data_IF_340836014133
#
_entry.id   IF_340836014133
#
_cell.length_a   1.000
_cell.length_b   1.000
_cell.length_c   1.000
_cell.angle_alpha   90.00
_cell.angle_beta   90.00
_cell.angle_gamma   90.00
#
_symmetry.space_group_name_H-M   'P 1'
#
loop_
_entity.id
_entity.type
_entity.pdbx_description
1 polymer ?
#
# COMPACT_ATOMS: atom_id res chain seq x y z
N UNK A 1 -3.92 23.17 -0.80
CA UNK A 1 -3.75 22.05 -1.50
C UNK A 1 -2.21 21.62 -1.76
N UNK A 2 -2.33 20.51 -1.33
CA UNK A 2 -0.73 19.91 -0.96
C UNK A 2 -0.51 19.71 -2.60
N UNK A 3 0.79 20.11 -3.32
CA UNK A 3 0.96 19.57 -4.79
C UNK A 3 0.99 18.28 -4.87
N UNK A 4 0.80 17.97 -6.12
CA UNK A 4 0.84 16.37 -6.65
C UNK A 4 2.23 15.87 -5.83
N UNK A 5 3.03 16.47 -5.51
CA UNK A 5 4.07 15.76 -5.16
C UNK A 5 4.16 15.52 -3.70
N UNK A 6 3.74 16.46 -2.79
CA UNK A 6 3.19 16.50 -1.45
C UNK A 6 2.17 15.10 -1.34
N UNK A 7 1.10 14.95 -2.40
CA UNK A 7 0.06 13.89 -2.06
C UNK A 7 1.03 12.72 -2.65
N UNK A 8 1.52 12.18 -3.39
CA UNK A 8 2.47 11.16 -3.60
C UNK A 8 3.70 10.97 -2.68
N UNK A 9 4.37 11.60 -1.81
CA UNK A 9 4.63 11.94 -0.44
C UNK A 9 3.82 11.41 0.44
N UNK A 10 2.57 11.85 0.40
CA UNK A 10 1.57 11.45 1.74
C UNK A 10 1.01 9.98 1.35
N UNK A 11 1.14 9.32 -0.13
CA UNK A 11 0.52 8.15 -0.36
C UNK A 11 1.45 7.24 0.20
N UNK A 12 2.61 7.58 -0.53
CA UNK A 12 4.14 6.45 0.09
C UNK A 12 4.17 6.70 1.61
N UNK A 13 3.82 7.66 2.15
CA UNK A 13 4.17 7.78 3.84
C UNK A 13 2.90 6.83 5.03
N UNK A 14 2.17 6.73 4.18
CA UNK A 14 0.80 5.82 4.39
C UNK A 14 0.91 4.46 4.07
N UNK A 15 1.43 3.79 2.88
CA UNK A 15 1.92 2.90 2.94
C UNK A 15 3.08 2.29 3.43
N UNK A 16 4.20 3.41 3.52
CA UNK A 16 4.95 2.77 4.19
C UNK A 16 4.45 2.52 5.63
N UNK A 17 4.41 3.78 6.65
CA UNK A 17 3.36 3.22 7.83
C UNK A 17 2.27 2.02 8.15
N UNK A 18 1.60 1.47 7.01
CA UNK A 18 0.97 0.37 6.69
C UNK A 18 1.82 -0.48 7.46
N UNK A 19 2.96 -0.53 6.02
CA UNK A 19 3.70 -2.10 5.98
C UNK A 19 4.24 -2.34 7.68
N UNK A 20 5.04 -0.87 7.90
CA UNK A 20 5.04 -0.84 9.53
C UNK A 20 4.36 -1.08 10.46
N UNK A 21 3.38 -1.25 10.49
CA UNK A 21 1.94 -1.70 11.50
C UNK A 21 1.55 -3.38 11.41
N UNK A 22 1.81 -3.71 9.56
CA UNK A 22 1.43 -5.19 9.58
C UNK A 22 2.74 -5.51 9.85
N UNK A 23 4.63 -4.97 9.90
CA UNK A 23 5.59 -5.57 10.70
C UNK A 23 5.31 -5.83 12.11
N UNK A 24 4.88 -4.83 12.60
CA UNK A 24 5.07 -4.79 14.34
C UNK A 24 4.02 -5.26 14.61
N UNK A 25 2.82 -5.80 13.74
CA UNK A 25 1.68 -6.42 14.27
C UNK A 25 2.34 -8.33 14.25
N UNK A 26 2.81 -8.28 13.14
CA UNK A 26 3.34 -9.88 13.02
C UNK A 26 4.33 -9.97 13.99
N UNK A 27 5.17 -8.89 14.72
CA UNK A 27 6.11 -8.56 15.68
C UNK A 27 5.45 -8.76 17.24
N UNK A 28 4.39 -8.81 17.31
CA UNK A 28 3.51 -8.34 18.63
C UNK A 28 2.99 -10.09 18.40
N UNK A 29 2.49 -10.91 17.13
CA UNK A 29 1.77 -12.03 17.32
C UNK A 29 2.84 -12.64 17.51
N UNK A 30 4.38 -12.34 17.00
CA UNK A 30 5.25 -13.55 17.48
C UNK A 30 5.88 -13.29 18.81
N UNK A 31 5.96 -12.02 19.20
CA UNK A 31 6.12 -11.84 20.94
C UNK A 31 5.06 -12.14 21.99
N UNK A 32 4.17 -12.31 21.26
CA UNK A 32 2.82 -13.18 22.32
C UNK A 32 2.94 -14.72 22.96
N UNK A 33 3.47 -14.96 21.06
CA UNK A 33 3.66 -16.90 20.59
C UNK A 33 4.77 -16.92 21.70
N UNK A 34 5.77 -16.11 21.99
CA UNK A 34 7.51 -15.93 22.17
C UNK A 34 7.45 -15.68 24.04
N UNK A 35 6.48 -16.16 25.05
CA UNK A 35 6.77 -16.03 26.20
C UNK A 35 7.49 -17.22 27.09
N UNK A 36 8.27 -17.64 26.25
CA UNK A 36 9.45 -19.08 26.24
C UNK A 36 10.73 -18.74 24.92
N UNK A 37 11.60 -17.90 25.43
CA UNK A 37 12.73 -17.22 25.21
C UNK A 37 13.17 -17.69 23.97
N UNK A 38 13.30 -16.83 22.88
CA UNK A 38 14.31 -16.18 21.72
C UNK A 38 14.80 -17.75 20.94
N UNK A 39 14.05 -17.75 20.04
CA UNK A 39 14.44 -18.21 18.59
C UNK A 39 13.83 -17.14 17.47
N UNK A 40 14.04 -16.77 16.97
CA UNK A 40 12.91 -16.39 15.52
C UNK A 40 12.41 -17.66 14.97
N UNK A 41 11.20 -17.92 15.41
CA UNK A 41 10.26 -19.04 14.72
C UNK A 41 11.08 -19.29 13.44
N UNK A 42 11.63 -20.43 13.63
CA UNK A 42 12.22 -20.94 12.30
C UNK A 42 11.62 -21.86 11.73
N UNK A 43 10.49 -21.28 10.72
CA UNK A 43 9.23 -22.37 10.31
C UNK A 43 8.85 -23.65 11.30
N UNK A 44 8.05 -22.87 11.64
CA UNK A 44 7.22 -23.92 12.67
C UNK A 44 5.55 -23.44 11.80
N UNK A 45 5.06 -24.27 11.06
CA UNK A 45 3.74 -24.46 10.41
C UNK A 45 3.03 -23.60 9.93
N UNK A 46 3.80 -22.82 8.81
CA UNK A 46 2.37 -22.32 7.79
C UNK A 46 3.03 -22.50 6.27
N UNK A 47 2.26 -22.62 5.26
CA UNK A 47 2.21 -22.45 3.83
C UNK A 47 3.26 -24.05 3.15
N UNK A 48 2.14 -24.33 2.05
CA UNK A 48 2.80 -25.26 1.06
C UNK A 48 4.20 -25.96 0.59
N UNK A 49 5.18 -25.31 1.42
CA UNK A 49 7.06 -26.18 1.33
C UNK A 49 6.73 -27.42 2.15
N UNK A 50 7.08 -28.33 1.71
CA UNK A 50 6.95 -29.40 2.74
C UNK A 50 8.33 -29.26 3.81
N UNK A 51 8.40 -29.08 5.06
CA UNK A 51 9.01 -28.41 5.60
C UNK A 51 10.11 -30.07 6.11
N UNK A 52 11.32 -30.26 6.40
CA UNK A 52 12.25 -31.26 6.49
C UNK A 52 13.04 -30.79 7.57
N UNK A 53 13.21 -31.96 8.79
CA UNK A 53 14.08 -31.23 9.61
C UNK A 53 15.37 -31.95 9.20
N UNK A 54 16.31 -30.74 9.69
CA UNK A 54 17.54 -31.28 8.66
C UNK A 54 18.57 -32.13 9.32
N UNK A 55 18.52 -32.79 10.55
CA UNK A 55 18.64 -33.14 11.84
C UNK A 55 17.91 -34.07 12.90
N UNK A 56 17.44 -35.27 12.95
CA UNK A 56 16.82 -35.41 13.58
C UNK A 56 16.85 -35.36 15.03
N UNK A 57 15.68 -34.54 15.65
CA UNK A 57 15.27 -34.52 16.87
C UNK A 57 16.04 -32.73 17.35
N UNK A 58 16.88 -32.16 16.02
CA UNK A 58 17.27 -30.94 16.19
C UNK A 58 15.84 -30.05 16.35
N UNK A 59 14.59 -29.95 15.34
CA UNK A 59 13.58 -29.37 15.61
C UNK A 59 13.87 -28.09 14.46
N UNK A 60 14.90 -28.17 13.79
CA UNK A 60 15.42 -27.14 12.79
C UNK A 60 14.82 -27.66 11.52
N UNK A 61 14.10 -27.20 10.64
CA UNK A 61 13.51 -27.38 9.66
C UNK A 61 14.29 -26.37 8.24
N UNK A 62 14.46 -26.81 7.03
CA UNK A 62 14.87 -26.57 5.78
C UNK A 62 13.27 -26.53 4.56
N UNK A 63 13.17 -26.36 3.65
CA UNK A 63 12.04 -26.17 3.07
C UNK A 63 12.99 -27.54 2.28
N UNK A 64 12.14 -28.63 1.96
CA UNK A 64 12.96 -29.75 1.17
C UNK A 64 13.53 -29.53 -0.12
N UNK A 65 13.24 -28.62 -1.24
CA UNK A 65 13.88 -27.61 -1.72
C UNK A 65 15.27 -27.21 -1.76
N UNK A 66 15.64 -26.57 -1.00
CA UNK A 66 16.39 -26.06 -0.10
C UNK A 66 17.34 -27.08 0.40
N UNK A 67 17.18 -28.33 0.78
CA UNK A 67 17.63 -29.14 1.44
C UNK A 67 18.43 -30.18 0.48
N UNK A 68 17.50 -30.49 -0.64
CA UNK A 68 17.77 -30.88 -1.63
C UNK A 68 18.83 -30.48 -2.60
N UNK A 69 18.77 -29.22 -2.56
CA UNK A 69 19.60 -28.27 -3.44
C UNK A 69 20.84 -28.35 -2.90
N UNK A 70 21.41 -27.76 -1.45
CA UNK A 70 22.50 -28.18 -0.47
C UNK A 70 23.45 -29.81 -0.62
N UNK A 71 22.07 -30.40 -0.62
CA UNK A 71 22.90 -32.23 -0.80
C UNK A 71 23.43 -31.97 -2.41
N UNK A 72 22.32 -31.94 -3.29
CA UNK A 72 23.07 -31.74 -4.65
C UNK A 72 24.28 -30.54 -4.99
N UNK A 73 24.64 -30.23 -4.04
CA UNK A 73 25.36 -28.99 -4.66
C UNK A 73 26.64 -29.51 -3.65
N UNK A 74 26.70 -30.15 -2.83
CA UNK A 74 28.17 -30.47 -1.59
C UNK A 74 28.27 -32.32 -2.31
N UNK A 75 27.40 -32.54 -3.15
CA UNK A 75 28.18 -33.88 -3.60
C UNK A 75 29.03 -33.80 -4.82
N UNK A 76 29.99 -34.46 -4.70
CA UNK A 76 31.04 -34.40 -5.83
C UNK A 76 31.40 -35.49 -6.66
N UNK A 77 31.78 -35.80 -7.55
CA UNK A 77 31.76 -36.49 -9.15
C UNK A 77 32.00 -38.49 -8.46
N UNK A 78 32.81 -38.13 -7.26
CA UNK A 78 33.10 -39.24 -6.85
C UNK A 78 32.15 -39.94 -5.71
N UNK A 79 30.93 -39.08 -5.76
CA UNK A 79 29.76 -39.23 -4.96
C UNK A 79 30.48 -39.53 -3.50
N UNK A 80 31.18 -38.45 -2.84
CA UNK A 80 31.85 -38.13 -2.30
C UNK A 80 30.97 -37.13 -1.41
N UNK A 81 31.29 -36.23 -0.28
CA UNK A 81 30.50 -34.73 0.56
C UNK A 81 31.32 -34.03 0.72
N UNK A 82 31.24 -33.14 0.16
CA UNK A 82 32.18 -31.34 0.36
C UNK A 82 30.86 -31.49 1.62
N UNK A 83 31.38 -31.55 2.70
CA UNK A 83 30.82 -30.97 3.91
C UNK A 83 31.30 -29.40 4.33
N UNK A 84 32.55 -29.17 3.69
CA UNK A 84 32.44 -27.37 4.09
C UNK A 84 30.95 -26.73 3.21
N UNK A 85 30.87 -27.62 2.26
CA UNK A 85 29.68 -26.60 1.01
C UNK A 85 28.37 -26.71 1.86
N UNK A 86 28.15 -27.94 2.41
CA UNK A 86 26.70 -27.63 3.49
C UNK A 86 26.59 -27.15 4.55
N UNK A 87 28.03 -26.51 5.14
CA UNK A 87 28.06 -25.81 6.60
C UNK A 87 27.51 -24.22 5.50
N UNK A 88 28.10 -24.28 4.48
CA UNK A 88 28.25 -22.51 4.27
C UNK A 88 27.02 -22.30 3.42
N UNK A 89 26.43 -22.97 2.97
CA UNK A 89 25.09 -22.90 2.06
C UNK A 89 24.05 -22.87 3.20
N UNK A 90 23.68 -23.73 3.99
CA UNK A 90 23.12 -24.16 5.56
C UNK A 90 22.94 -22.78 6.10
N UNK A 91 24.60 -22.08 6.81
CA UNK A 91 24.68 -20.93 7.23
C UNK A 91 23.95 -19.65 6.55
N UNK A 92 24.35 -19.74 4.93
CA UNK A 92 23.83 -18.66 3.93
C UNK A 92 22.32 -18.57 4.32
N UNK A 93 21.82 -19.62 4.33
CA UNK A 93 19.85 -20.07 4.17
C UNK A 93 19.93 -19.34 5.45
N UNK A 94 19.92 -19.38 6.77
CA UNK A 94 19.79 -19.08 7.77
C UNK A 94 20.03 -17.34 8.36
N UNK A 95 21.74 -17.01 7.67
CA UNK A 95 22.01 -15.77 8.23
C UNK A 95 22.18 -15.41 6.89
N UNK A 96 22.35 -15.12 5.95
CA UNK A 96 22.43 -14.63 4.23
C UNK A 96 24.07 -14.05 4.27
N UNK A 97 24.11 -12.87 4.18
CA UNK A 97 25.13 -12.00 4.22
C UNK A 97 25.57 -11.47 5.57
N UNK A 98 24.49 -11.67 6.39
CA UNK A 98 25.19 -11.79 7.96
C UNK A 98 25.72 -12.26 8.76
N UNK A 99 26.33 -13.58 8.24
CA UNK A 99 27.20 -14.18 9.03
C UNK A 99 28.40 -13.80 9.19
N UNK A 100 28.92 -12.41 8.76
CA UNK A 100 30.23 -11.62 8.32
C UNK A 100 30.02 -11.22 10.27
N UNK A 101 29.19 -11.15 10.67
CA UNK A 101 28.34 -10.59 12.37
C UNK A 101 28.81 -11.83 13.38
N UNK A 102 28.35 -13.04 13.02
CA UNK A 102 28.48 -14.19 14.22
C UNK A 102 30.16 -15.07 14.04
N UNK A 103 30.09 -15.66 15.23
CA UNK A 103 31.43 -16.26 15.51
C UNK A 103 30.92 -17.95 15.38
N UNK A 104 31.55 -18.54 15.15
CA UNK A 104 31.76 -20.19 15.43
C UNK A 104 31.50 -20.83 16.71
N UNK A 105 31.75 -19.83 18.11
CA UNK A 105 31.92 -20.34 19.14
C UNK A 105 32.13 -19.28 20.24
N UNK A 106 30.88 -18.68 21.11
CA UNK A 106 31.83 -17.70 22.16
C UNK A 106 31.55 -16.35 21.44
N UNK A 107 31.73 -15.44 22.51
CA UNK A 107 32.79 -13.90 21.76
C UNK A 107 33.70 -13.97 21.26
N UNK A 108 34.67 -13.72 20.01
CA UNK A 108 35.40 -14.03 19.51
C UNK A 108 36.26 -12.59 19.73
N UNK A 109 37.44 -12.29 19.90
CA UNK A 109 38.63 -11.29 19.64
C UNK A 109 37.52 -9.93 19.36
N UNK A 110 36.84 -10.02 18.31
CA UNK A 110 35.92 -9.03 17.94
C UNK A 110 34.86 -9.00 18.36
N UNK A 111 34.20 -9.14 19.44
CA UNK A 111 32.65 -8.92 20.04
C UNK A 111 31.86 -9.69 19.31
N UNK A 112 32.24 -10.89 18.55
CA UNK A 112 30.79 -11.60 17.66
C UNK A 112 29.73 -12.61 18.06
N UNK A 113 29.06 -12.24 18.67
CA UNK A 113 27.78 -13.40 19.48
C UNK A 113 28.35 -14.28 18.64
N UNK A 114 28.18 -16.00 19.05
CA UNK A 114 28.11 -16.89 18.37
C UNK A 114 26.85 -17.23 17.88
N UNK A 115 27.01 -18.41 16.75
CA UNK A 115 26.01 -18.90 15.85
C UNK A 115 24.81 -19.49 17.00
N UNK A 116 23.23 -19.09 16.67
CA UNK A 116 22.71 -20.15 17.60
C UNK A 116 22.78 -21.64 17.69
N UNK A 117 22.91 -22.18 19.09
CA UNK A 117 23.67 -23.50 19.02
C UNK A 117 22.97 -24.48 18.87
N UNK A 118 21.54 -24.28 18.79
CA UNK A 118 20.36 -25.60 17.73
C UNK A 118 21.30 -25.62 16.55
N UNK A 119 20.94 -24.26 15.77
CA UNK A 119 21.24 -24.18 14.35
C UNK A 119 23.09 -24.95 14.55
N UNK A 120 23.67 -24.74 15.14
CA UNK A 120 24.97 -25.52 15.10
C UNK A 120 25.33 -27.17 15.46
N UNK A 121 24.85 -27.02 16.49
CA UNK A 121 24.21 -29.15 16.71
C UNK A 121 23.36 -29.71 15.24
N UNK A 122 22.82 -29.03 14.82
CA UNK A 122 21.94 -29.41 13.66
C UNK A 122 22.80 -29.82 12.72
N UNK A 123 23.42 -28.12 11.99
CA UNK A 123 23.96 -28.40 11.16
C UNK A 123 25.15 -29.48 10.97
N UNK A 124 25.83 -29.58 12.35
CA UNK A 124 26.59 -30.36 12.74
C UNK A 124 27.00 -31.90 12.87
N UNK A 125 25.61 -32.01 12.84
CA UNK A 125 24.35 -33.60 13.03
C UNK A 125 24.21 -33.75 11.50
N UNK A 126 24.20 -33.25 11.05
CA UNK A 126 23.63 -33.02 9.33
C UNK A 126 24.86 -33.23 8.45
N UNK A 127 25.93 -32.99 9.00
CA UNK A 127 27.18 -32.91 7.95
C UNK A 127 28.02 -34.59 8.77
N UNK A 128 28.34 -35.34 9.62
CA UNK A 128 27.87 -35.94 10.29
C UNK A 128 27.34 -37.02 9.71
N UNK A 129 26.44 -36.95 9.39
CA UNK A 129 25.32 -37.86 8.93
C UNK A 129 25.63 -37.97 7.14
N UNK A 130 26.04 -37.30 6.54
CA UNK A 130 26.13 -36.93 5.56
C UNK A 130 27.30 -37.46 4.88
N UNK A 131 28.55 -37.11 5.41
CA UNK A 131 30.59 -37.74 5.61
C UNK A 131 30.57 -39.06 5.54
N UNK A 132 29.37 -39.87 6.81
CA UNK A 132 29.43 -41.12 6.96
C UNK A 132 30.55 -41.46 7.97
N UNK A 133 30.57 -42.30 9.39
CA UNK A 133 31.57 -42.99 9.69
C UNK A 133 32.70 -43.08 9.78
N UNK A 134 33.18 -43.13 8.27
CA UNK A 134 34.36 -43.17 7.80
C UNK A 134 35.54 -41.56 8.11
N UNK A 135 34.73 -40.71 7.96
CA UNK A 135 35.34 -39.65 7.83
C UNK A 135 35.44 -38.85 9.15
N UNK A 136 36.20 -38.74 10.07
CA UNK A 136 35.91 -38.03 11.48
C UNK A 136 36.02 -35.97 10.99
N UNK A 137 35.03 -35.85 11.62
CA UNK A 137 34.74 -34.21 11.34
C UNK A 137 34.57 -34.11 13.07
N UNK A 138 35.52 -33.03 13.28
CA UNK A 138 35.84 -32.56 14.97
C UNK A 138 35.15 -31.07 14.60
N UNK A 139 34.83 -31.02 16.10
CA UNK A 139 34.37 -29.51 16.25
C UNK A 139 35.55 -28.34 15.97
N UNK A 140 36.65 -29.24 15.84
CA UNK A 140 37.57 -27.86 15.69
C UNK A 140 37.52 -27.34 14.22
N UNK A 141 37.75 -28.67 13.18
CA UNK A 141 37.48 -28.21 11.47
C UNK A 141 36.18 -27.28 11.40
N UNK A 142 35.03 -28.02 12.05
CA UNK A 142 33.92 -27.48 11.60
C UNK A 142 33.71 -25.90 11.91
N UNK A 143 34.40 -25.57 13.71
CA UNK A 143 34.52 -23.92 13.39
C UNK A 143 35.37 -23.19 12.83
N UNK A 144 36.35 -24.12 12.09
CA UNK A 144 37.47 -23.19 11.28
C UNK A 144 36.89 -22.95 9.86
N UNK A 145 35.99 -24.09 9.76
CA UNK A 145 34.83 -23.62 8.21
C UNK A 145 34.05 -22.75 8.51
N UNK A 146 33.05 -22.12 10.18
CA UNK A 146 32.53 -21.23 10.11
C UNK A 146 32.92 -19.87 10.13
N UNK A 147 33.87 -19.72 10.90
CA UNK A 147 34.92 -18.65 10.78
C UNK A 147 35.62 -18.32 9.63
N UNK A 148 35.94 -19.32 8.99
CA UNK A 148 36.25 -18.78 7.39
C UNK A 148 35.26 -18.28 6.54
N UNK A 149 34.42 -18.72 6.51
CA UNK A 149 33.20 -18.05 5.86
C UNK A 149 33.03 -16.77 6.04
N UNK A 150 32.36 -16.62 7.98
CA UNK A 150 32.28 -15.06 7.68
C UNK A 150 33.53 -14.05 7.71
N UNK A 151 34.65 -14.40 7.98
CA UNK A 151 35.48 -13.57 7.52
C UNK A 151 35.69 -13.10 5.79
N UNK A 152 35.30 -14.41 5.34
CA UNK A 152 35.42 -13.80 3.81
C UNK A 152 34.26 -12.90 3.10
N UNK A 153 33.24 -13.21 3.87
CA UNK A 153 31.63 -12.19 3.75
C UNK A 153 32.54 -10.98 3.91
N UNK A 154 33.08 -10.37 4.46
CA UNK A 154 33.60 -9.65 5.20
C UNK A 154 34.42 -8.68 5.05
N UNK A 155 35.21 -9.11 3.96
CA UNK A 155 36.11 -8.90 2.90
C UNK A 155 35.80 -8.28 1.66
N UNK A 156 34.43 -9.05 1.34
CA UNK A 156 33.78 -8.48 0.11
C UNK A 156 33.23 -7.47 0.57
N UNK A 157 32.17 -7.40 1.62
CA UNK A 157 31.62 -6.33 1.64
C UNK A 157 32.73 -4.48 2.14
N UNK A 158 33.65 -4.87 2.48
CA UNK A 158 34.66 -3.64 2.60
C UNK A 158 35.23 -3.64 1.05
N UNK A 159 35.52 -4.52 0.42
CA UNK A 159 35.67 -3.94 -1.24
C UNK A 159 34.56 -3.54 -1.81
N UNK A 160 33.46 -3.55 -1.73
CA UNK A 160 32.45 -3.15 -2.30
C UNK A 160 31.47 -1.62 -1.77
N UNK A 161 32.25 -0.72 -0.94
CA UNK A 161 32.03 0.04 0.20
C UNK A 161 33.17 1.17 -0.87
N UNK A 162 34.48 0.92 -1.40
CA UNK A 162 35.57 1.77 -2.02
C UNK A 162 34.97 1.62 -3.33
N UNK A 163 33.82 1.63 -4.16
CA UNK A 163 33.81 1.86 -5.40
C UNK A 163 32.21 2.45 -5.90
N UNK A 164 31.27 2.96 -4.61
CA UNK A 164 30.23 3.39 -5.23
C UNK A 164 30.23 5.43 -4.24
N UNK A 165 30.76 6.27 -5.29
CA UNK A 165 30.43 7.62 -5.60
C UNK A 165 29.51 7.71 -6.64
N UNK A 166 28.57 8.15 -6.41
CA UNK A 166 27.06 8.48 -7.45
C UNK A 166 26.50 7.22 -7.88
N UNK A 167 25.51 7.29 -7.67
CA UNK A 167 24.28 7.25 -8.45
C UNK A 167 22.82 7.46 -7.68
N UNK A 168 21.96 8.10 -7.67
CA UNK A 168 20.69 8.21 -6.90
C UNK A 168 20.03 7.39 -7.27
N UNK A 169 20.06 5.77 -7.56
CA UNK A 169 19.38 4.58 -7.42
C UNK A 169 18.57 4.06 -6.09
N UNK A 170 17.32 3.83 -6.15
CA UNK A 170 16.31 3.52 -5.02
C UNK A 170 17.28 2.21 -4.78
N UNK A 171 17.99 2.39 -2.86
CA UNK A 171 18.59 1.46 -2.39
C UNK A 171 18.34 -0.21 -2.72
N UNK A 172 18.74 -0.74 -3.46
CA UNK A 172 19.05 -1.94 -4.62
C UNK A 172 18.79 -3.06 -3.14
N UNK A 173 19.36 -2.29 -1.54
CA UNK A 173 19.11 -3.37 -0.63
C UNK A 173 17.67 -3.21 -0.23
N UNK A 174 16.80 -2.69 -0.36
CA UNK A 174 15.63 -2.06 0.15
C UNK A 174 14.51 -3.31 -0.86
N UNK A 175 14.87 -2.95 -2.22
CA UNK A 175 14.20 -3.83 -3.71
C UNK A 175 14.61 -5.69 -3.53
N UNK A 176 15.56 -5.89 -2.50
CA UNK A 176 16.05 -7.35 -2.74
C UNK A 176 15.41 -7.37 -1.43
N UNK A 177 15.45 -6.79 -0.31
CA UNK A 177 14.61 -7.37 1.13
C UNK A 177 13.44 -7.31 0.68
N UNK A 178 12.46 -6.42 -0.08
CA UNK A 178 10.97 -6.69 -0.40
C UNK A 178 10.94 -7.68 -1.71
N UNK A 179 11.46 -8.19 -2.54
CA UNK A 179 11.64 -9.24 -3.53
C UNK A 179 11.81 -10.57 -2.20
N UNK A 180 12.31 -10.58 -1.83
CA UNK A 180 12.46 -11.96 -0.86
C UNK A 180 11.20 -12.52 0.30
N UNK A 181 10.84 -11.20 1.09
CA UNK A 181 9.58 -10.80 1.35
C UNK A 181 8.39 -11.24 1.03
N UNK A 182 8.57 -10.97 -0.75
CA UNK A 182 7.37 -11.22 -1.84
C UNK A 182 7.24 -12.86 -1.81
N UNK A 183 8.92 -13.30 -2.23
CA UNK A 183 8.97 -14.33 -2.20
C UNK A 183 8.37 -15.33 -1.74
N UNK A 184 8.33 -15.41 -0.38
CA UNK A 184 7.58 -16.19 0.58
C UNK A 184 6.12 -16.08 0.72
N UNK A 185 5.57 -14.63 0.79
CA UNK A 185 4.42 -14.55 0.99
C UNK A 185 3.42 -14.38 -0.23
N UNK A 186 3.96 -14.86 -1.59
CA UNK A 186 3.02 -15.30 -2.70
C UNK A 186 2.77 -16.34 -2.96
N UNK A 187 1.64 -16.65 -2.48
CA UNK A 187 0.54 -17.22 -3.02
C UNK A 187 -0.32 -16.70 -3.63
N UNK A 188 -0.89 -17.60 -5.01
CA UNK A 188 -1.40 -17.35 -6.39
C UNK A 188 -2.57 -16.45 -5.61
N UNK A 189 -3.38 -16.92 -4.44
CA UNK A 189 -4.07 -15.39 -3.94
C UNK A 189 -3.61 -14.57 -3.72
N UNK A 190 -3.02 -14.21 -3.22
CA UNK A 190 -1.78 -12.80 -3.03
C UNK A 190 -1.22 -12.26 -4.32
N UNK A 191 -0.80 -13.28 -4.83
CA UNK A 191 -0.35 -12.27 -6.04
C UNK A 191 -1.79 -11.86 -6.97
N UNK A 192 -3.09 -12.57 -6.66
CA UNK A 192 -4.38 -11.73 -7.61
C UNK A 192 -4.66 -10.69 -6.78
N UNK A 193 -4.20 -10.61 -5.39
CA UNK A 193 -4.56 -9.50 -4.51
C UNK A 193 -3.82 -8.55 -4.92
N UNK A 194 -2.57 -8.73 -4.97
CA UNK A 194 -1.44 -7.78 -5.40
C UNK A 194 -1.82 -7.29 -6.64
N UNK A 195 -2.53 -7.94 -7.68
CA UNK A 195 -2.39 -7.39 -8.77
C UNK A 195 -4.03 -6.80 -9.28
N UNK A 196 -5.06 -6.87 -8.19
CA UNK A 196 -6.15 -6.19 -8.18
C UNK A 196 -5.21 -4.85 -7.37
N UNK A 197 -4.80 -5.11 -6.44
CA UNK A 197 -3.90 -3.31 -6.17
C UNK A 197 -3.34 -2.89 -7.18
N UNK A 198 -2.37 -2.95 -7.99
CA UNK A 198 -1.58 -2.52 -9.10
C UNK A 198 -2.75 -1.50 -10.06
N UNK A 199 -3.63 -2.76 -10.10
CA UNK A 199 -5.08 -2.16 -11.53
C UNK A 199 -5.70 -1.29 -10.84
N UNK A 200 -6.15 -1.00 -9.13
CA UNK A 200 -6.59 0.16 -8.66
C UNK A 200 -6.02 0.92 -8.56
N UNK A 201 -4.64 1.31 -8.52
CA UNK A 201 -3.51 2.26 -8.75
C UNK A 201 -3.16 2.69 -10.14
N UNK A 202 -3.38 2.18 -10.91
CA UNK A 202 -2.98 2.20 -12.21
C UNK A 202 -3.92 2.82 -13.11
N UNK A 203 -5.17 2.84 -12.67
CA UNK A 203 -6.97 3.09 -12.76
C UNK A 203 -6.62 4.55 -12.17
N UNK A 204 -6.29 4.83 -10.66
CA UNK A 204 -6.61 5.96 -10.25
C UNK A 204 -5.36 6.84 -10.22
N UNK A 205 -4.28 6.59 -11.06
CA UNK A 205 -3.33 7.41 -11.73
C UNK A 205 -3.50 7.76 -13.07
N UNK A 206 -3.78 6.51 -13.94
CA UNK A 206 -5.15 7.09 -14.96
C UNK A 206 -6.24 7.98 -15.30
N UNK A 207 -6.87 8.39 -14.05
CA UNK A 207 -8.21 8.83 -13.45
C UNK A 207 -7.78 10.34 -13.10
N UNK A 208 -5.95 10.85 -12.20
CA UNK A 208 -5.33 11.49 -12.06
C UNK A 208 -5.06 11.98 -12.85
N UNK A 209 -4.24 11.90 -14.31
CA UNK A 209 -3.69 12.12 -15.66
C UNK A 209 -5.12 12.66 -16.64
N UNK A 210 -6.52 11.82 -16.45
CA UNK A 210 -7.27 12.39 -17.07
C UNK A 210 -7.42 13.64 -16.36
N UNK A 211 -7.80 13.69 -14.99
CA UNK A 211 -7.92 14.90 -14.74
C UNK A 211 -7.04 15.82 -14.51
N UNK A 212 -5.75 15.76 -14.88
CA UNK A 212 -4.35 16.67 -15.35
C UNK A 212 -4.49 17.65 -16.83
N UNK A 213 -5.53 17.23 -17.44
CA UNK A 213 -6.07 17.77 -18.43
C UNK A 213 -5.89 19.26 -18.97
N UNK A 214 -5.64 19.77 -19.79
CA UNK A 214 -5.27 21.21 -19.10
C UNK A 214 -6.30 22.00 -19.15
N UNK A 215 -6.11 22.84 -17.82
CA UNK A 215 -6.94 23.54 -16.76
C UNK A 215 -7.96 23.81 -17.83
N UNK A 216 -9.08 22.84 -17.67
CA UNK A 216 -10.32 22.95 -17.86
C UNK A 216 -11.32 24.27 -17.12
N UNK A 217 -11.70 25.14 -17.93
CA UNK A 217 -12.08 26.45 -17.44
C UNK A 217 -12.81 25.84 -16.19
N UNK A 218 -12.42 26.31 -15.04
CA UNK A 218 -13.18 26.11 -13.63
C UNK A 218 -13.71 27.15 -13.41
N UNK A 219 -15.51 27.37 -13.57
CA UNK A 219 -16.00 28.35 -12.91
C UNK A 219 -15.62 28.77 -11.78
N UNK A 220 -15.02 30.21 -11.54
CA UNK A 220 -14.17 30.17 -10.34
C UNK A 220 -15.70 31.34 -9.48
N UNK A 221 -15.92 30.76 -8.16
CA UNK A 221 -17.58 30.80 -7.62
C UNK A 221 -16.94 32.09 -7.23
N UNK A 222 -17.98 32.83 -7.32
CA UNK A 222 -18.35 34.28 -6.84
C UNK A 222 -18.06 34.16 -4.84
N UNK A 223 -17.01 35.00 -4.72
CA UNK A 223 -16.56 35.15 -3.56
C UNK A 223 -17.52 35.55 -2.33
N UNK A 224 -18.61 35.77 -2.92
CA UNK A 224 -20.00 35.70 -1.67
C UNK A 224 -20.02 34.24 -1.08
N UNK A 225 -19.76 32.84 -1.78
CA UNK A 225 -19.90 32.09 -1.32
C UNK A 225 -18.58 31.12 -1.05
N UNK A 226 -17.45 31.92 -0.99
CA UNK A 226 -15.81 31.02 -1.22
C UNK A 226 -15.29 31.98 0.42
N UNK A 227 -16.01 32.97 0.90
CA UNK A 227 -15.87 33.81 2.07
C UNK A 227 -16.48 33.66 3.16
N UNK A 228 -15.90 33.22 4.40
CA UNK A 228 -16.59 33.43 5.69
C UNK A 228 -17.26 34.46 6.23
N UNK A 229 -18.51 34.34 6.34
CA UNK A 229 -18.90 35.65 7.26
C UNK A 229 -20.18 35.46 8.33
N UNK A 230 -20.35 36.34 9.05
CA UNK A 230 -20.53 35.83 10.62
C UNK A 230 -22.41 35.21 10.34
N UNK A 231 -22.93 35.55 9.29
CA UNK A 231 -24.36 34.93 9.05
C UNK A 231 -24.53 33.86 8.21
N UNK A 232 -23.17 33.75 7.69
CA UNK A 232 -23.09 32.56 6.94
C UNK A 232 -22.31 30.88 7.46
N UNK A 233 -22.98 29.83 6.70
CA UNK A 233 -22.54 28.53 7.55
C UNK A 233 -22.13 27.65 6.18
N UNK A 234 -21.22 27.28 6.66
CA UNK A 234 -20.49 26.00 5.60
C UNK A 234 -21.40 24.88 5.20
N UNK A 235 -21.59 24.72 3.80
CA UNK A 235 -22.31 23.33 3.40
C UNK A 235 -21.92 21.78 4.48
N UNK A 236 -20.71 21.72 4.16
CA UNK A 236 -19.72 20.98 4.33
C UNK A 236 -18.42 21.49 5.00
N UNK A 237 -18.13 20.58 6.42
CA UNK A 237 -16.84 20.72 7.46
C UNK A 237 -15.54 20.91 6.63
N UNK A 238 -15.74 20.05 5.55
CA UNK A 238 -14.07 19.58 4.52
C UNK A 238 -14.11 20.46 3.34
N UNK A 239 -14.98 21.09 3.57
CA UNK A 239 -14.73 22.58 1.96
C UNK A 239 -15.16 24.08 2.42
N UNK A 240 -14.31 25.14 2.12
CA UNK A 240 -14.61 26.32 2.11
C UNK A 240 -15.97 26.97 1.39
N UNK A 241 -16.93 26.29 1.49
CA UNK A 241 -18.42 27.12 0.28
C UNK A 241 -19.04 27.20 1.70
N UNK A 242 -19.53 28.36 1.85
CA UNK A 242 -20.64 29.05 2.45
C UNK A 242 -22.18 29.35 1.90
N UNK A 243 -23.04 29.33 2.41
CA UNK A 243 -24.53 29.86 2.36
C UNK A 243 -24.97 30.43 3.25
N UNK A 244 -25.60 32.21 3.15
CA UNK A 244 -26.45 32.71 3.86
C UNK A 244 -27.87 31.87 4.82
N UNK A 245 -27.51 31.84 6.33
CA UNK A 245 -28.57 31.27 7.11
C UNK A 245 -29.65 30.77 6.68
N UNK A 246 -29.92 31.86 6.57
CA UNK A 246 -31.68 32.02 5.88
C UNK A 246 -31.83 30.83 4.73
N UNK A 247 -30.55 31.13 3.85
CA UNK A 247 -30.70 30.59 2.75
C UNK A 247 -30.61 28.50 2.86
N UNK A 248 -29.71 28.98 3.62
CA UNK A 248 -29.67 27.10 4.51
C UNK A 248 -30.44 26.70 4.91
N UNK A 249 -31.45 27.78 6.14
CA UNK A 249 -32.03 27.13 6.36
C UNK A 249 -33.07 26.47 5.59
N UNK A 250 -33.85 27.31 4.68
CA UNK A 250 -34.51 27.26 3.79
C UNK A 250 -34.34 26.04 3.09
N UNK A 251 -33.10 25.95 2.37
CA UNK A 251 -32.97 24.58 1.17
C UNK A 251 -33.47 23.30 2.68
N UNK A 252 -32.57 23.32 3.75
CA UNK A 252 -33.27 22.20 4.84
C UNK A 252 -34.05 21.98 4.33
N UNK A 253 -35.38 22.69 5.36
CA UNK A 253 -36.69 22.90 5.59
C UNK A 253 -37.25 22.23 4.43
N UNK A 254 -36.62 22.64 2.98
CA UNK A 254 -37.75 22.07 1.48
C UNK A 254 -37.13 20.63 1.35
N UNK A 255 -36.07 20.12 1.56
CA UNK A 255 -35.91 19.45 1.10
C UNK A 255 -35.92 18.19 2.41
N UNK A 256 -36.42 18.64 3.47
CA UNK A 256 -37.41 17.75 4.17
C UNK A 256 -38.31 16.81 4.16
N UNK A 257 -38.91 15.97 3.91
CA UNK A 257 -40.00 14.45 3.21
C UNK A 257 -40.85 14.94 4.61
N UNK A 258 -39.95 14.07 5.88
CA UNK A 258 -40.30 13.57 6.87
C UNK A 258 -39.49 14.11 8.49
N UNK A 259 -40.16 13.88 9.40
CA UNK A 259 -39.20 14.35 10.59
C UNK A 259 -37.90 14.18 10.60
N UNK A 260 -37.05 14.94 10.08
CA UNK A 260 -35.28 14.56 10.29
C UNK A 260 -34.63 13.21 9.12
N UNK A 261 -35.92 12.93 7.57
CA UNK A 261 -35.27 12.46 6.36
C UNK A 261 -35.80 13.86 5.55
N UNK A 262 -34.64 13.44 4.39
CA UNK A 262 -33.74 14.67 3.52
C UNK A 262 -34.08 14.59 2.37
N UNK A 263 -34.71 14.71 0.96
CA UNK A 263 -34.58 14.53 -0.34
C UNK A 263 -33.31 15.16 -0.49
N UNK A 264 -32.10 14.31 -0.56
CA UNK A 264 -31.01 15.20 -1.00
C UNK A 264 -30.89 15.83 -2.64
N UNK A 265 -31.87 15.03 -3.60
CA UNK A 265 -31.89 15.89 -4.82
C UNK A 265 -32.21 17.22 -4.80
N UNK A 266 -33.40 17.61 -3.61
CA UNK A 266 -33.94 18.46 -3.47
C UNK A 266 -33.01 19.75 -3.39
N UNK A 267 -32.45 19.32 -1.90
CA UNK A 267 -31.02 20.08 -1.76
C UNK A 267 -29.78 19.94 -2.42
N UNK A 268 -29.50 19.36 -3.53
CA UNK A 268 -28.70 19.80 -4.15
C UNK A 268 -28.93 20.62 -5.14
N UNK A 269 -30.68 20.99 -5.70
CA UNK A 269 -30.94 21.84 -6.53
C UNK A 269 -31.04 23.04 -6.28
N UNK A 270 -31.56 23.07 -5.25
CA UNK A 270 -31.73 24.52 -4.83
C UNK A 270 -30.51 25.26 -4.54
N UNK A 271 -29.32 24.41 -4.31
CA UNK A 271 -28.35 24.70 -3.52
C UNK A 271 -27.50 25.45 -5.43
N UNK A 272 -27.47 24.33 -6.25
CA UNK A 272 -27.04 24.54 -7.36
C UNK A 272 -27.88 25.82 -7.67
N UNK A 273 -29.31 25.93 -7.85
CA UNK A 273 -29.91 26.98 -8.52
C UNK A 273 -29.35 28.80 -7.55
N UNK A 274 -28.80 28.75 -6.08
CA UNK A 274 -28.53 29.68 -5.66
C UNK A 274 -27.06 30.28 -5.84
N UNK A 275 -26.61 29.71 -5.50
CA UNK A 275 -24.59 29.33 -6.25
C UNK A 275 -25.01 30.11 -7.85
N UNK A 276 -25.87 29.29 -8.70
CA UNK A 276 -25.38 29.50 -10.18
C UNK A 276 -26.39 30.40 -10.99
N UNK A 277 -27.37 30.62 -10.28
CA UNK A 277 -28.70 31.19 -10.76
C UNK A 277 -29.23 30.51 -12.20
N UNK A 278 -29.78 31.20 -12.88
CA UNK A 278 -29.75 31.14 -14.65
C UNK A 278 -28.20 30.73 -15.56
N UNK A 279 -27.22 30.71 -14.67
CA UNK A 279 -25.82 30.37 -15.83
C UNK A 279 -26.03 28.81 -15.52
N UNK A 280 -26.60 27.97 -14.58
CA UNK A 280 -26.20 26.63 -14.17
C UNK A 280 -26.46 26.03 -15.14
N UNK A 281 -26.88 26.43 -16.59
CA UNK A 281 -27.75 25.81 -18.20
C UNK A 281 -26.25 25.25 -18.49
N UNK A 282 -25.32 26.24 -18.25
CA UNK A 282 -24.08 25.95 -19.20
C UNK A 282 -23.29 25.46 -18.41
N UNK A 283 -23.45 24.80 -17.63
CA UNK A 283 -22.66 23.17 -17.23
C UNK A 283 -23.11 22.14 -16.91
N UNK A 284 -22.29 21.35 -16.57
CA UNK A 284 -22.67 19.91 -16.39
C UNK A 284 -21.45 19.57 -15.21
N UNK A 285 -22.11 18.23 -14.79
CA UNK A 285 -21.64 17.52 -13.35
C UNK A 285 -19.86 17.52 -13.45
N UNK A 286 -19.31 17.04 -15.02
CA UNK A 286 -17.69 16.94 -14.60
C UNK A 286 -17.11 17.39 -15.96
N UNK A 287 -18.11 18.08 -16.72
CA UNK A 287 -17.47 19.00 -17.77
C UNK A 287 -16.86 17.86 -18.91
N UNK A 288 -17.43 16.43 -19.15
CA UNK A 288 -16.85 15.82 -20.02
C UNK A 288 -17.54 15.54 -21.13
N UNK A 289 -18.87 15.72 -21.22
CA UNK A 289 -19.64 15.52 -22.53
C UNK A 289 -20.51 16.60 -22.86
N UNK A 290 -20.71 17.12 -24.08
CA UNK A 290 -21.27 17.93 -24.84
C UNK A 290 -20.60 19.17 -24.69
N UNK A 291 -19.15 19.56 -24.31
CA UNK A 291 -18.54 21.00 -24.31
C UNK A 291 -18.66 21.98 -23.60
N UNK A 292 -19.90 21.45 -22.37
CA UNK A 292 -20.04 22.53 -21.39
C UNK A 292 -18.81 22.14 -20.10
N UNK A 293 -18.81 23.37 -19.68
CA UNK A 293 -17.57 23.00 -18.69
C UNK A 293 -18.53 22.43 -17.22
N UNK A 294 -17.40 21.53 -16.25
CA UNK A 294 -17.74 21.58 -14.85
C UNK A 294 -18.68 22.27 -14.06
N UNK A 295 -19.07 21.97 -13.32
CA UNK A 295 -19.71 22.57 -11.96
C UNK A 295 -18.32 22.82 -11.16
N UNK A 296 -18.04 23.57 -10.39
CA UNK A 296 -17.11 23.81 -9.39
C UNK A 296 -16.73 22.73 -8.77
N UNK A 297 -15.43 21.94 -8.67
CA UNK A 297 -14.90 21.03 -8.15
C UNK A 297 -15.21 21.32 -6.53
N UNK A 298 -14.98 21.99 -5.89
CA UNK A 298 -15.15 22.01 -4.69
C UNK A 298 -16.57 22.35 -3.99
N UNK A 299 -17.60 22.89 -4.92
CA UNK A 299 -18.45 23.13 -4.82
C UNK A 299 -19.55 21.80 -4.84
N UNK A 300 -18.67 20.82 -6.02
CA UNK A 300 -19.75 19.58 -6.04
C UNK A 300 -19.05 18.56 -4.98
N UNK A 301 -18.08 18.72 -4.38
CA UNK A 301 -17.46 17.71 -3.28
C UNK A 301 -18.04 17.96 -2.19
N UNK A 302 -18.39 19.03 -1.77
CA UNK A 302 -19.17 19.97 -0.73
C UNK A 302 -20.99 19.82 -0.58
N UNK A 303 -21.32 19.24 -1.65
CA UNK A 303 -22.53 19.15 -2.09
C UNK A 303 -22.74 18.06 -2.05
N UNK A 304 -21.77 16.65 -2.55
CA UNK A 304 -21.87 15.61 -2.54
C UNK A 304 -21.67 14.89 -0.88
N UNK A 305 -20.85 15.61 -0.15
CA UNK A 305 -20.55 15.24 1.08
C UNK A 305 -21.76 15.59 2.08
N UNK A 306 -22.24 16.61 1.96
CA UNK A 306 -23.92 17.40 2.46
C UNK A 306 -24.43 16.60 2.56
N UNK A 307 -25.08 16.26 1.19
CA UNK A 307 -25.77 15.24 0.71
C UNK A 307 -25.82 14.23 1.37
N UNK A 308 -24.44 13.26 1.55
CA UNK A 308 -24.36 11.86 2.43
C UNK A 308 -24.98 12.47 3.52
N UNK A 309 -24.32 13.02 4.45
CA UNK A 309 -24.55 13.87 5.70
C UNK A 309 -25.79 13.72 6.09
N UNK A 310 -27.01 14.10 5.49
CA UNK A 310 -28.22 14.61 5.35
C UNK A 310 -28.81 13.13 5.44
N UNK A 311 -29.10 12.42 4.41
CA UNK A 311 -29.51 11.02 3.91
C UNK A 311 -28.76 10.17 4.88
N UNK A 312 -29.87 9.45 4.94
CA UNK A 312 -29.94 7.60 5.79
C UNK A 312 -29.68 6.78 4.84
N UNK A 313 -29.74 7.40 3.45
CA UNK A 313 -29.15 6.54 2.06
C UNK A 313 -28.12 5.91 2.64
N UNK A 314 -27.43 4.59 2.57
CA UNK A 314 -26.23 3.96 3.11
C UNK A 314 -25.26 4.53 1.84
N UNK A 315 -25.52 4.41 0.89
CA UNK A 315 -24.29 5.30 -0.26
C UNK A 315 -25.15 5.38 -1.42
N UNK A 316 -24.74 7.25 -1.73
CA UNK A 316 -25.07 8.00 -2.96
C UNK A 316 -24.02 7.73 -3.53
N UNK A 317 -24.30 7.37 -5.04
CA UNK A 317 -23.28 6.56 -5.87
C UNK A 317 -23.08 7.65 -6.33
N UNK A 318 -21.77 8.32 -6.78
CA UNK A 318 -20.93 9.34 -7.72
C UNK A 318 -21.82 9.57 -8.65
N UNK A 319 -22.05 8.03 -9.46
CA UNK A 319 -23.02 8.51 -10.76
C UNK A 319 -24.26 8.93 -10.78
N UNK A 320 -25.11 8.49 -9.98
CA UNK A 320 -26.37 9.31 -9.32
C UNK A 320 -26.27 10.21 -9.11
N UNK A 321 -25.74 10.83 -8.02
CA UNK A 321 -24.91 12.24 -7.98
C UNK A 321 -24.66 13.05 -9.19
N UNK A 322 -23.73 12.71 -10.14
CA UNK A 322 -23.47 13.31 -11.08
C UNK A 322 -24.81 13.17 -12.08
N UNK A 323 -25.61 12.66 -12.37
CA UNK A 323 -26.81 12.41 -12.73
C UNK A 323 -27.64 13.73 -12.56
N UNK A 324 -28.03 13.67 -11.34
CA UNK A 324 -28.81 14.53 -10.08
C UNK A 324 -28.15 16.18 -10.93
N UNK A 325 -27.19 16.55 -10.44
CA UNK A 325 -26.23 17.23 -10.93
C UNK A 325 -27.10 17.98 -12.36
N UNK A 326 -26.44 16.73 -13.55
CA UNK A 326 -26.73 17.26 -14.84
C UNK A 326 -28.56 17.20 -14.96
N UNK A 327 -29.19 16.83 -14.75
CA UNK A 327 -30.33 16.65 -14.84
C UNK A 327 -30.87 17.89 -14.38
N UNK A 328 -30.65 18.80 -13.30
CA UNK A 328 -30.46 20.14 -12.95
C UNK A 328 -30.52 21.06 -13.83
N UNK A 329 -29.12 20.96 -14.70
CA UNK A 329 -28.95 22.00 -15.93
C UNK A 329 -29.50 21.64 -16.74
N UNK A 330 -30.02 20.41 -17.14
CA UNK A 330 -30.87 19.93 -18.56
C UNK A 330 -31.99 20.95 -18.36
N UNK A 331 -32.76 20.34 -17.17
CA UNK A 331 -34.23 21.19 -16.81
C UNK A 331 -33.71 22.52 -17.32
N UNK A 332 -33.13 23.40 -16.56
CA UNK A 332 -32.79 24.93 -16.78
C UNK A 332 -32.87 25.09 -18.13
N UNK A 333 -31.76 24.07 -18.93
CA UNK A 333 -31.97 24.62 -20.56
C UNK A 333 -33.44 24.67 -21.11
N UNK A 334 -33.78 23.48 -20.43
CA UNK A 334 -34.99 23.25 -21.29
C UNK A 334 -36.38 24.05 -21.23
N UNK A 335 -36.68 24.49 -19.85
CA UNK A 335 -37.06 26.05 -19.17
C UNK A 335 -37.00 27.31 -20.18
N UNK A 336 -35.39 27.28 -20.80
CA UNK A 336 -35.92 28.51 -21.97
C UNK A 336 -36.27 28.32 -22.91
N UNK A 337 -36.05 26.90 -23.50
CA UNK A 337 -36.69 26.81 -24.86
C UNK A 337 -38.10 27.09 -24.90
N UNK A 338 -39.12 26.83 -23.93
CA UNK A 338 -40.70 27.41 -24.13
C UNK A 338 -40.81 28.44 -23.36
N UNK A 339 -40.18 29.35 -22.44
CA UNK A 339 -40.41 30.85 -22.56
C UNK A 339 -39.77 31.08 -24.33
N UNK A 340 -38.77 31.36 -24.61
CA UNK A 340 -38.56 31.59 -25.78
C UNK A 340 -39.69 31.73 -26.89
N UNK A 341 -40.36 30.34 -27.13
CA UNK A 341 -41.19 30.14 -28.01
C UNK A 341 -42.83 30.69 -27.85
N UNK A 342 -43.10 30.75 -26.36
CA UNK A 342 -44.47 31.66 -26.41
C UNK A 342 -44.04 33.27 -26.39
N UNK A 343 -42.95 33.65 -26.92
CA UNK A 343 -43.17 35.02 -26.73
C UNK A 343 -42.80 35.39 -28.09
N UNK A 344 -42.89 34.34 -29.41
CA UNK A 344 -42.97 35.17 -30.81
C UNK A 344 -44.39 35.64 -30.24
N UNK A 345 -44.77 36.73 -30.66
CA UNK A 345 -46.03 37.53 -31.16
C UNK A 345 -46.32 36.73 -32.39
N UNK A 346 -47.50 36.21 -32.77
CA UNK A 346 -47.89 35.69 -34.11
C UNK A 346 -48.69 36.78 -35.16
N UNK A 347 -47.26 37.88 -35.61
CA UNK A 347 -47.17 38.85 -36.79
C UNK A 347 -48.25 38.36 -37.54
N UNK A 348 -49.95 38.60 -37.45
CA UNK A 348 -50.86 38.92 -38.09
C UNK A 348 -50.81 40.02 -38.99
#
# INVERSE_FOLDING_TARGET
MFSVRETELHFFRMLEQSIKQAYESYQRYNRQSSQVLNIPDLYTHTGEHQMIEIASGSKIYFPISVKKQIEKTSEQEDGSCDWETIVKLALKEVYDDNISNYSAKGKDANGRPPINIKLYNAIFDWVKKKVGPNKIITSKMFNATINKYSANKRGNENQKLNCSKHSKHPDATLSNKLMKFLYYLVTEENLLFFQKIVKISEESYNMQQKEMLPERQTHQLSNVYTEPAPIKIKISPHYEIYLPRSTHLYIERKSEIARGKYDWRILVKETLLEVYGDTIKNYSAKGVRGGSPGINPELYRALYDWATTVTDEECILDSQFAECVNQVTRNKRKAKKIKGQKMQPQEN
#
